data_IF_109926478513
#
_entry.id   IF_109926478513
#
_cell.length_a   1.000
_cell.length_b   1.000
_cell.length_c   1.000
_cell.angle_alpha   90.00
_cell.angle_beta   90.00
_cell.angle_gamma   90.00
#
_symmetry.space_group_name_H-M   'P 1'
#
loop_
_entity.id
_entity.type
_entity.pdbx_description
1 polymer ?
2 non-polymer ?
3 non-polymer ?
4 water ?
#
# COMPACT_ATOMS: atom_id res chain seq x y z
N UNK A 10 -32.61 5.25 7.00
CA UNK A 10 -32.66 5.67 5.58
C UNK A 10 -32.25 7.15 5.39
N UNK A 11 -31.15 7.34 4.68
CA UNK A 11 -30.57 8.65 4.42
C UNK A 11 -31.57 9.67 3.84
N UNK A 12 -32.38 9.21 2.91
CA UNK A 12 -33.24 10.12 2.15
C UNK A 12 -34.43 10.61 2.99
N UNK A 13 -35.08 9.68 3.69
CA UNK A 13 -36.07 10.04 4.72
C UNK A 13 -35.52 11.04 5.75
N UNK A 14 -34.34 10.77 6.30
CA UNK A 14 -33.74 11.65 7.29
C UNK A 14 -33.45 13.02 6.72
N UNK A 15 -33.12 13.07 5.42
CA UNK A 15 -32.81 14.32 4.74
C UNK A 15 -34.01 15.24 4.64
N UNK A 16 -35.19 14.65 4.48
CA UNK A 16 -36.44 15.39 4.46
C UNK A 16 -36.70 16.14 5.77
N UNK A 17 -36.20 15.61 6.88
CA UNK A 17 -36.42 16.20 8.20
C UNK A 17 -35.62 17.49 8.45
N UNK A 31 -26.87 13.62 18.22
CA UNK A 31 -27.07 14.44 17.04
C UNK A 31 -27.83 13.70 15.95
N UNK A 32 -28.71 14.39 15.22
CA UNK A 32 -29.21 13.87 13.96
C UNK A 32 -28.13 14.00 12.85
N UNK A 33 -27.09 14.80 13.09
CA UNK A 33 -25.95 14.91 12.16
C UNK A 33 -25.13 13.61 12.14
N UNK A 34 -24.89 13.03 13.31
CA UNK A 34 -24.29 11.70 13.42
C UNK A 34 -25.15 10.68 12.66
N UNK A 35 -26.45 10.76 12.85
CA UNK A 35 -27.37 9.82 12.24
C UNK A 35 -27.49 10.02 10.72
N UNK A 36 -27.54 11.27 10.27
CA UNK A 36 -27.47 11.57 8.84
C UNK A 36 -26.18 10.98 8.26
N UNK A 37 -25.03 11.42 8.77
CA UNK A 37 -23.74 10.96 8.24
C UNK A 37 -23.64 9.44 8.12
N UNK A 38 -24.13 8.71 9.12
CA UNK A 38 -24.06 7.26 9.11
C UNK A 38 -25.00 6.66 8.10
N UNK A 39 -26.20 7.24 8.02
CA UNK A 39 -27.21 6.82 7.06
C UNK A 39 -26.75 7.05 5.62
N UNK A 40 -26.01 8.15 5.41
CA UNK A 40 -25.44 8.51 4.11
C UNK A 40 -24.39 7.50 3.70
N UNK A 41 -23.48 7.21 4.62
CA UNK A 41 -22.51 6.13 4.43
C UNK A 41 -23.22 4.82 4.06
N UNK A 42 -24.30 4.51 4.79
CA UNK A 42 -25.05 3.28 4.59
C UNK A 42 -25.74 3.22 3.22
N UNK A 43 -26.33 4.35 2.82
CA UNK A 43 -26.95 4.49 1.51
C UNK A 43 -25.90 4.38 0.38
N UNK A 44 -24.74 4.97 0.61
CA UNK A 44 -23.62 4.89 -0.36
C UNK A 44 -23.18 3.46 -0.65
N UNK A 45 -23.01 2.67 0.41
CA UNK A 45 -22.66 1.25 0.24
C UNK A 45 -23.79 0.49 -0.45
N UNK A 46 -25.02 0.73 0.04
CA UNK A 46 -26.22 0.17 -0.58
C UNK A 46 -26.27 0.43 -2.09
N UNK A 47 -25.87 1.63 -2.54
CA UNK A 47 -25.86 1.94 -3.97
C UNK A 47 -24.63 1.42 -4.74
N UNK A 48 -23.57 1.08 -4.02
CA UNK A 48 -22.38 0.52 -4.63
C UNK A 48 -21.37 1.60 -4.96
N UNK A 49 -21.48 2.72 -4.24
CA UNK A 49 -20.78 3.95 -4.57
C UNK A 49 -19.37 3.87 -4.09
N UNK A 50 -18.48 4.49 -4.86
CA UNK A 50 -17.07 4.51 -4.53
C UNK A 50 -16.70 5.76 -3.72
N UNK A 51 -17.39 6.87 -3.94
CA UNK A 51 -17.04 8.13 -3.24
C UNK A 51 -18.25 8.97 -2.81
N UNK A 52 -18.09 9.71 -1.72
CA UNK A 52 -19.08 10.67 -1.25
C UNK A 52 -18.40 12.02 -1.22
N UNK A 53 -19.03 13.04 -1.78
CA UNK A 53 -18.49 14.38 -1.71
C UNK A 53 -19.46 15.27 -0.97
N UNK A 54 -18.95 16.00 0.03
CA UNK A 54 -19.68 17.14 0.61
C UNK A 54 -18.97 18.45 0.33
N UNK A 55 -19.66 19.33 -0.38
CA UNK A 55 -19.06 20.59 -0.77
C UNK A 55 -19.94 21.80 -0.49
N UNK A 56 -19.27 22.89 -0.15
CA UNK A 56 -19.95 24.13 0.14
C UNK A 56 -19.84 25.09 -1.05
N UNK A 57 -20.98 25.55 -1.51
CA UNK A 57 -21.00 26.67 -2.44
C UNK A 57 -21.53 27.89 -1.70
N UNK A 58 -21.02 29.06 -2.05
CA UNK A 58 -21.62 30.35 -1.68
C UNK A 58 -23.11 30.29 -1.25
N UNK A 59 -24.02 29.96 -2.16
CA UNK A 59 -25.46 30.07 -1.88
C UNK A 59 -26.12 28.76 -1.48
N UNK A 60 -25.36 27.66 -1.53
CA UNK A 60 -25.89 26.33 -1.26
C UNK A 60 -24.83 25.29 -0.93
N UNK A 61 -25.26 24.15 -0.44
CA UNK A 61 -24.38 23.04 -0.11
C UNK A 61 -24.74 21.83 -0.98
N UNK A 62 -23.80 20.93 -1.21
CA UNK A 62 -24.01 19.86 -2.17
C UNK A 62 -23.40 18.56 -1.72
N UNK A 63 -24.14 17.48 -1.94
CA UNK A 63 -23.68 16.13 -1.67
C UNK A 63 -23.77 15.33 -2.95
N UNK A 64 -22.63 14.78 -3.35
CA UNK A 64 -22.61 13.98 -4.54
C UNK A 64 -22.09 12.56 -4.24
N UNK A 65 -22.54 11.59 -5.00
CA UNK A 65 -22.07 10.23 -4.85
C UNK A 65 -21.51 9.89 -6.20
N UNK A 66 -20.40 9.15 -6.24
CA UNK A 66 -19.99 8.48 -7.49
C UNK A 66 -20.31 6.96 -7.47
N UNK A 67 -21.13 6.52 -8.40
CA UNK A 67 -21.38 5.09 -8.58
C UNK A 67 -21.02 4.64 -10.01
N UNK A 68 -20.05 3.72 -10.10
CA UNK A 68 -19.50 3.22 -11.36
C UNK A 68 -18.96 4.29 -12.26
N UNK A 69 -18.28 5.26 -11.67
CA UNK A 69 -17.69 6.35 -12.41
C UNK A 69 -18.60 7.57 -12.54
N UNK A 70 -19.90 7.35 -12.39
CA UNK A 70 -20.88 8.40 -12.64
C UNK A 70 -21.13 9.25 -11.38
N UNK A 71 -20.82 10.54 -11.49
CA UNK A 71 -21.02 11.49 -10.40
C UNK A 71 -22.41 12.13 -10.48
N UNK A 72 -23.07 12.32 -9.33
CA UNK A 72 -24.45 12.87 -9.29
C UNK A 72 -24.74 13.55 -7.96
N UNK A 73 -25.69 14.48 -7.97
CA UNK A 73 -26.04 15.24 -6.77
C UNK A 73 -27.19 14.48 -6.19
N UNK A 74 -27.05 14.03 -4.96
CA UNK A 74 -28.11 13.25 -4.34
C UNK A 74 -28.90 14.10 -3.36
N UNK A 75 -28.34 15.22 -2.94
CA UNK A 75 -28.98 16.08 -1.98
C UNK A 75 -28.33 17.43 -2.04
N UNK A 76 -29.10 18.47 -1.74
CA UNK A 76 -28.60 19.82 -1.70
C UNK A 76 -29.19 20.54 -0.48
N UNK A 77 -28.70 20.16 0.72
CA UNK A 77 -29.25 20.68 1.98
C UNK A 77 -28.73 22.10 2.23
N UNK A 78 -29.21 22.73 3.30
CA UNK A 78 -28.90 24.14 3.56
C UNK A 78 -27.41 24.45 3.86
N UNK A 79 -26.92 25.53 3.27
CA UNK A 79 -25.53 25.95 3.41
C UNK A 79 -25.10 25.94 4.87
N UNK A 80 -26.08 26.12 5.76
CA UNK A 80 -25.82 26.28 7.20
C UNK A 80 -25.35 24.98 7.84
N UNK A 81 -25.70 23.86 7.25
CA UNK A 81 -25.26 22.58 7.80
C UNK A 81 -23.76 22.30 7.57
N UNK A 82 -23.11 23.08 6.69
CA UNK A 82 -21.76 22.74 6.20
C UNK A 82 -20.70 22.55 7.28
N UNK A 83 -20.49 23.58 8.11
CA UNK A 83 -19.55 23.55 9.22
C UNK A 83 -19.70 22.32 10.13
N UNK A 84 -20.91 21.76 10.15
CA UNK A 84 -21.25 20.64 11.04
C UNK A 84 -20.95 19.28 10.45
N UNK A 85 -21.29 19.11 9.16
CA UNK A 85 -21.02 17.87 8.45
C UNK A 85 -19.51 17.70 8.30
N UNK A 86 -18.81 18.81 8.20
CA UNK A 86 -17.35 18.79 8.07
C UNK A 86 -16.73 18.36 9.39
N UNK A 87 -17.19 18.94 10.48
CA UNK A 87 -16.69 18.55 11.79
C UNK A 87 -16.98 17.08 12.07
N UNK A 88 -18.22 16.66 11.86
CA UNK A 88 -18.62 15.28 12.15
C UNK A 88 -17.74 14.25 11.48
N UNK A 89 -17.43 14.47 10.21
CA UNK A 89 -16.57 13.56 9.47
C UNK A 89 -15.17 13.64 10.05
N UNK A 90 -14.71 14.85 10.33
CA UNK A 90 -13.40 15.02 10.94
C UNK A 90 -13.19 14.19 12.22
N UNK A 91 -14.15 14.22 13.15
CA UNK A 91 -13.97 13.44 14.38
C UNK A 91 -13.89 11.95 14.08
N UNK A 92 -14.75 11.47 13.18
CA UNK A 92 -14.78 10.05 12.82
C UNK A 92 -13.44 9.56 12.26
N UNK A 93 -12.72 10.44 11.56
CA UNK A 93 -11.42 10.08 10.97
C UNK A 93 -10.24 10.52 11.85
N UNK A 94 -10.55 10.97 13.06
CA UNK A 94 -9.55 11.39 14.04
C UNK A 94 -8.74 12.57 13.53
N UNK A 95 -9.39 13.69 13.28
CA UNK A 95 -8.74 14.85 12.68
C UNK A 95 -8.97 16.14 13.48
N UNK A 96 -8.23 17.19 13.14
CA UNK A 96 -8.23 18.46 13.86
C UNK A 96 -9.39 19.41 13.49
N UNK A 97 -10.43 19.44 14.31
CA UNK A 97 -11.56 20.35 14.10
C UNK A 97 -11.15 21.83 14.20
N UNK A 98 -10.13 22.12 15.00
CA UNK A 98 -9.61 23.48 15.14
C UNK A 98 -8.90 23.99 13.90
N UNK A 99 -8.39 23.05 13.10
CA UNK A 99 -7.63 23.37 11.87
C UNK A 99 -8.54 23.42 10.64
N UNK A 100 -8.42 24.49 9.87
CA UNK A 100 -9.34 24.73 8.78
C UNK A 100 -8.64 25.16 7.51
N UNK A 101 -7.37 25.54 7.63
CA UNK A 101 -6.65 26.21 6.54
C UNK A 101 -5.82 25.28 5.64
N UNK A 102 -5.62 24.04 6.10
CA UNK A 102 -4.76 23.08 5.42
C UNK A 102 -5.42 21.70 5.20
N UNK A 103 -4.92 20.93 4.23
CA UNK A 103 -5.41 19.58 3.99
C UNK A 103 -5.23 18.69 5.20
N UNK A 104 -6.09 17.68 5.31
CA UNK A 104 -6.03 16.67 6.36
C UNK A 104 -6.50 15.36 5.73
N UNK A 105 -5.94 14.25 6.19
CA UNK A 105 -6.36 12.92 5.74
C UNK A 105 -6.35 11.95 6.92
N UNK A 106 -7.36 11.09 6.99
CA UNK A 106 -7.46 10.08 8.03
C UNK A 106 -8.20 8.87 7.51
N UNK A 107 -8.38 7.87 8.37
CA UNK A 107 -9.04 6.61 8.01
C UNK A 107 -10.18 6.26 8.97
N UNK A 108 -11.23 5.65 8.44
CA UNK A 108 -12.20 4.94 9.27
C UNK A 108 -12.40 3.53 8.73
N UNK A 109 -12.60 2.59 9.65
CA UNK A 109 -13.03 1.23 9.31
C UNK A 109 -14.39 0.99 9.96
N UNK A 110 -15.36 0.54 9.17
CA UNK A 110 -16.74 0.43 9.66
C UNK A 110 -17.39 -0.92 9.39
N UNK A 116 -17.29 -5.09 6.00
CA UNK A 116 -16.43 -4.09 6.64
C UNK A 116 -15.84 -3.17 5.58
N UNK A 117 -15.86 -1.86 5.85
CA UNK A 117 -15.54 -0.87 4.84
C UNK A 117 -14.37 0.04 5.24
N UNK A 118 -13.31 0.01 4.45
CA UNK A 118 -12.19 0.92 4.63
C UNK A 118 -12.53 2.28 4.01
N UNK A 119 -12.85 3.27 4.83
CA UNK A 119 -13.15 4.59 4.26
C UNK A 119 -12.03 5.58 4.54
N UNK A 120 -11.52 6.15 3.46
CA UNK A 120 -10.51 7.19 3.50
C UNK A 120 -11.18 8.55 3.37
N UNK A 121 -10.81 9.46 4.27
CA UNK A 121 -11.41 10.79 4.23
C UNK A 121 -10.39 11.90 4.02
N UNK A 122 -10.72 12.79 3.09
CA UNK A 122 -9.86 13.92 2.71
C UNK A 122 -10.63 15.20 2.80
N UNK A 123 -10.12 16.14 3.58
CA UNK A 123 -10.73 17.46 3.69
C UNK A 123 -9.78 18.43 3.01
N UNK A 124 -10.30 19.54 2.52
CA UNK A 124 -9.47 20.50 1.80
C UNK A 124 -10.03 21.89 1.86
N UNK A 125 -9.14 22.85 2.15
CA UNK A 125 -9.53 24.26 2.23
C UNK A 125 -10.00 24.73 0.87
N UNK A 126 -11.06 25.53 0.85
CA UNK A 126 -11.76 25.93 -0.37
C UNK A 126 -12.45 27.24 -0.06
N UNK A 127 -12.67 28.07 -1.08
CA UNK A 127 -13.09 29.47 -0.87
C UNK A 127 -14.38 29.67 -0.07
N UNK A 128 -15.19 28.62 0.09
CA UNK A 128 -16.39 28.75 0.92
C UNK A 128 -16.47 27.69 2.01
N UNK A 129 -15.37 27.00 2.24
CA UNK A 129 -15.31 26.00 3.29
C UNK A 129 -14.66 24.70 2.85
N UNK A 130 -14.11 23.97 3.80
CA UNK A 130 -13.49 22.68 3.49
C UNK A 130 -14.45 21.76 2.77
N UNK A 131 -13.93 21.21 1.68
CA UNK A 131 -14.62 20.21 0.89
C UNK A 131 -14.16 18.93 1.54
N UNK A 132 -15.04 17.92 1.59
CA UNK A 132 -14.68 16.61 2.14
C UNK A 132 -15.04 15.57 1.13
N UNK A 133 -14.27 14.50 1.10
CA UNK A 133 -14.52 13.35 0.23
C UNK A 133 -14.30 12.09 1.05
N UNK A 134 -15.14 11.08 0.83
CA UNK A 134 -15.04 9.83 1.53
C UNK A 134 -14.88 8.70 0.52
N UNK A 135 -13.74 8.01 0.55
CA UNK A 135 -13.32 7.14 -0.56
C UNK A 135 -13.83 5.69 -0.54
N UNK A 136 -14.33 5.20 0.59
CA UNK A 136 -15.08 3.92 0.62
C UNK A 136 -14.53 2.73 -0.20
N UNK A 137 -13.68 1.91 0.39
CA UNK A 137 -13.16 0.76 -0.33
C UNK A 137 -13.63 -0.53 0.29
N UNK A 138 -13.75 -1.55 -0.56
CA UNK A 138 -13.97 -2.91 -0.07
C UNK A 138 -12.65 -3.46 0.54
N UNK A 139 -12.68 -3.69 1.86
CA UNK A 139 -11.53 -4.21 2.58
C UNK A 139 -11.03 -5.57 2.06
N UNK A 140 -11.93 -6.36 1.46
CA UNK A 140 -11.60 -7.71 1.00
C UNK A 140 -10.85 -7.85 -0.34
N UNK A 141 -11.07 -6.93 -1.28
CA UNK A 141 -10.41 -7.02 -2.59
C UNK A 141 -8.89 -6.83 -2.46
N UNK A 142 -8.51 -6.23 -1.33
CA UNK A 142 -7.12 -5.97 -0.95
C UNK A 142 -6.42 -7.25 -0.46
N UNK A 143 -7.22 -8.26 -0.12
CA UNK A 143 -6.74 -9.53 0.43
C UNK A 143 -6.43 -10.57 -0.66
N UNK A 144 -5.20 -10.53 -1.18
CA UNK A 144 -4.78 -11.50 -2.19
C UNK A 144 -3.82 -12.57 -1.65
N UNK A 145 -3.73 -13.70 -2.37
CA UNK A 145 -2.72 -14.71 -2.05
C UNK A 145 -1.45 -14.50 -2.87
N UNK A 146 -0.35 -15.12 -2.43
CA UNK A 146 0.99 -14.80 -2.92
C UNK A 146 1.13 -14.99 -4.42
N UNK A 147 0.27 -15.78 -5.02
CA UNK A 147 0.40 -16.03 -6.46
C UNK A 147 -0.52 -15.14 -7.30
N UNK A 148 -1.15 -14.17 -6.62
CA UNK A 148 -2.08 -13.21 -7.22
C UNK A 148 -1.60 -11.76 -7.10
N UNK A 149 -0.29 -11.56 -7.01
CA UNK A 149 0.25 -10.21 -6.83
C UNK A 149 0.89 -9.73 -8.10
N UNK A 150 0.90 -10.57 -9.11
CA UNK A 150 1.53 -10.24 -10.37
C UNK A 150 3.02 -10.51 -10.44
N UNK A 151 3.57 -11.30 -9.53
CA UNK A 151 5.01 -11.57 -9.60
C UNK A 151 5.27 -12.42 -10.81
N UNK A 152 6.32 -12.08 -11.55
CA UNK A 152 6.77 -12.90 -12.66
C UNK A 152 7.35 -14.17 -12.11
N UNK A 153 7.46 -15.19 -12.97
CA UNK A 153 7.71 -16.56 -12.55
C UNK A 153 8.95 -16.64 -11.70
N UNK A 154 10.02 -16.01 -12.17
CA UNK A 154 11.29 -15.96 -11.44
C UNK A 154 11.17 -15.32 -10.05
N UNK A 155 10.62 -14.12 -9.98
CA UNK A 155 10.48 -13.38 -8.72
C UNK A 155 9.58 -14.15 -7.76
N UNK A 156 8.54 -14.75 -8.31
CA UNK A 156 7.61 -15.57 -7.53
C UNK A 156 8.30 -16.81 -6.95
N UNK A 157 9.09 -17.49 -7.77
CA UNK A 157 9.83 -18.64 -7.31
C UNK A 157 10.83 -18.29 -6.21
N UNK A 158 11.66 -17.28 -6.46
CA UNK A 158 12.65 -16.79 -5.50
C UNK A 158 12.12 -16.20 -4.20
N UNK A 159 11.01 -15.47 -4.29
CA UNK A 159 10.35 -14.97 -3.09
C UNK A 159 9.76 -16.10 -2.24
N UNK A 160 9.30 -17.19 -2.86
CA UNK A 160 8.75 -18.29 -2.06
C UNK A 160 9.88 -19.05 -1.36
N UNK A 161 11.08 -19.02 -1.92
CA UNK A 161 12.22 -19.71 -1.31
C UNK A 161 12.81 -18.82 -0.22
N UNK A 162 12.73 -17.51 -0.42
CA UNK A 162 13.22 -16.58 0.55
C UNK A 162 12.40 -16.62 1.83
N UNK A 163 11.08 -16.71 1.72
CA UNK A 163 10.22 -16.65 2.93
C UNK A 163 10.21 -17.93 3.73
N UNK A 164 10.66 -19.03 3.12
CA UNK A 164 10.77 -20.30 3.79
C UNK A 164 12.11 -20.51 4.52
N UNK A 165 12.97 -19.50 4.52
CA UNK A 165 14.27 -19.59 5.19
C UNK A 165 14.13 -19.51 6.71
N UNK A 166 15.05 -20.15 7.44
CA UNK A 166 14.94 -20.22 8.91
C UNK A 166 15.10 -18.87 9.60
N UNK A 167 15.98 -18.00 9.11
CA UNK A 167 16.22 -16.73 9.80
C UNK A 167 16.77 -15.63 8.86
N UNK A 168 16.69 -14.38 9.32
CA UNK A 168 17.10 -13.21 8.55
C UNK A 168 15.95 -12.24 8.29
N UNK A 169 16.26 -11.04 7.79
CA UNK A 169 15.25 -10.03 7.51
C UNK A 169 14.81 -10.02 6.06
N UNK A 170 13.50 -10.10 5.82
CA UNK A 170 12.98 -9.85 4.47
C UNK A 170 12.19 -8.57 4.53
N UNK A 171 12.53 -7.64 3.64
CA UNK A 171 11.88 -6.35 3.63
C UNK A 171 11.10 -6.15 2.35
N UNK A 172 9.89 -5.63 2.50
CA UNK A 172 9.14 -5.24 1.33
C UNK A 172 9.17 -3.74 1.33
N UNK A 173 9.64 -3.15 0.23
CA UNK A 173 9.79 -1.69 0.18
C UNK A 173 9.09 -0.99 -1.00
N UNK A 174 8.86 0.30 -0.84
CA UNK A 174 8.25 1.11 -1.89
C UNK A 174 7.47 2.23 -1.26
N UNK A 175 6.98 3.18 -2.07
CA UNK A 175 6.25 4.34 -1.54
C UNK A 175 4.84 3.97 -1.06
N UNK A 176 4.15 4.87 -0.36
CA UNK A 176 2.81 4.57 0.15
C UNK A 176 1.87 4.29 -1.03
N UNK A 177 1.00 3.29 -0.89
CA UNK A 177 0.17 2.87 -2.01
C UNK A 177 0.83 1.83 -2.91
N UNK A 178 2.00 1.33 -2.49
CA UNK A 178 2.66 0.25 -3.23
C UNK A 178 2.02 -1.11 -2.96
N UNK A 179 1.20 -1.18 -1.92
CA UNK A 179 0.57 -2.43 -1.53
C UNK A 179 1.49 -3.37 -0.76
N UNK A 180 2.38 -2.83 0.07
CA UNK A 180 3.34 -3.59 0.88
C UNK A 180 2.64 -4.41 1.97
N UNK A 181 1.49 -3.94 2.44
CA UNK A 181 0.73 -4.68 3.44
C UNK A 181 0.17 -5.97 2.86
N UNK A 182 -0.48 -5.88 1.71
CA UNK A 182 -0.98 -7.02 0.95
C UNK A 182 0.07 -8.10 0.72
N UNK A 183 1.26 -7.72 0.28
CA UNK A 183 2.23 -8.78 0.00
C UNK A 183 2.79 -9.47 1.23
N UNK A 184 3.03 -8.70 2.29
CA UNK A 184 3.38 -9.27 3.60
C UNK A 184 2.35 -10.29 4.02
N UNK A 185 1.08 -9.88 4.06
CA UNK A 185 -0.02 -10.79 4.40
C UNK A 185 -0.08 -12.03 3.54
N UNK A 186 0.19 -11.89 2.24
CA UNK A 186 0.16 -13.05 1.32
C UNK A 186 1.30 -14.03 1.66
N UNK A 187 2.46 -13.46 1.95
CA UNK A 187 3.62 -14.20 2.35
C UNK A 187 3.44 -14.92 3.67
N UNK A 188 2.92 -14.22 4.69
CA UNK A 188 2.64 -14.83 5.98
C UNK A 188 1.70 -16.00 5.79
N UNK A 189 0.69 -15.81 4.93
CA UNK A 189 -0.34 -16.82 4.71
C UNK A 189 0.25 -18.07 4.06
N UNK A 190 1.21 -17.86 3.16
CA UNK A 190 1.95 -18.96 2.54
C UNK A 190 2.72 -19.80 3.58
N UNK A 191 2.99 -19.22 4.75
CA UNK A 191 3.74 -19.86 5.82
C UNK A 191 2.84 -20.34 6.96
N UNK A 192 1.58 -19.92 6.94
CA UNK A 192 0.71 -20.18 8.08
C UNK A 192 0.35 -21.66 8.20
N UNK A 193 1.28 -22.44 8.72
CA UNK A 193 1.09 -23.86 9.02
C UNK A 193 1.30 -24.02 10.50
N UNK A 194 0.68 -25.04 11.10
CA UNK A 194 0.71 -25.22 12.55
C UNK A 194 2.11 -25.57 13.08
N UNK A 195 3.04 -25.83 12.16
CA UNK A 195 4.44 -26.11 12.47
C UNK A 195 5.23 -24.81 12.70
N UNK A 196 4.68 -23.68 12.28
CA UNK A 196 5.32 -22.40 12.60
C UNK A 196 4.51 -21.63 13.62
N UNK A 197 5.17 -20.78 14.38
CA UNK A 197 4.51 -19.83 15.23
C UNK A 197 4.77 -18.43 14.66
N UNK A 198 3.75 -17.87 14.00
CA UNK A 198 3.90 -16.58 13.35
C UNK A 198 3.24 -15.51 14.18
N UNK A 199 4.06 -14.60 14.68
CA UNK A 199 3.53 -13.44 15.40
C UNK A 199 3.78 -12.16 14.63
N UNK A 200 2.95 -11.15 14.92
CA UNK A 200 2.91 -9.89 14.19
C UNK A 200 2.70 -8.75 15.18
N UNK A 201 3.23 -7.57 14.85
CA UNK A 201 2.84 -6.34 15.52
C UNK A 201 2.46 -5.34 14.43
N UNK A 202 1.28 -4.74 14.54
CA UNK A 202 0.75 -3.94 13.44
C UNK A 202 0.15 -2.62 13.92
N UNK A 203 0.13 -1.63 13.03
CA UNK A 203 -0.37 -0.30 13.35
C UNK A 203 -1.23 0.34 12.23
N UNK A 204 -2.52 0.00 12.14
CA UNK A 204 -3.17 -1.02 12.98
C UNK A 204 -3.18 -2.36 12.25
N UNK A 205 -3.81 -3.38 12.83
CA UNK A 205 -4.02 -4.64 12.14
C UNK A 205 -4.96 -4.40 10.98
N UNK A 206 -4.61 -4.89 9.80
CA UNK A 206 -5.48 -4.73 8.63
C UNK A 206 -6.70 -5.64 8.71
N UNK A 207 -6.46 -6.95 8.83
CA UNK A 207 -7.52 -7.90 9.20
C UNK A 207 -6.94 -9.13 9.87
N UNK A 208 -7.80 -9.98 10.45
CA UNK A 208 -7.35 -11.20 11.12
C UNK A 208 -6.98 -12.30 10.11
N UNK A 209 -5.87 -12.99 10.33
CA UNK A 209 -5.49 -14.10 9.44
C UNK A 209 -5.93 -15.48 9.94
N UNK A 210 -5.89 -15.70 11.26
CA UNK A 210 -6.37 -16.96 11.86
C UNK A 210 -5.29 -18.02 11.77
N UNK A 211 -4.66 -18.28 12.91
CA UNK A 211 -3.52 -19.15 12.97
C UNK A 211 -2.29 -18.31 13.28
N UNK A 212 -2.47 -17.01 13.13
CA UNK A 212 -1.40 -16.05 13.29
C UNK A 212 -1.77 -15.11 14.42
N UNK A 213 -0.90 -15.05 15.42
CA UNK A 213 -1.10 -14.12 16.53
C UNK A 213 -0.78 -12.70 16.07
N UNK A 214 -1.77 -11.83 16.16
CA UNK A 214 -1.64 -10.47 15.68
C UNK A 214 -1.79 -9.51 16.83
N UNK A 215 -0.91 -8.53 16.89
CA UNK A 215 -0.86 -7.59 17.99
C UNK A 215 -0.92 -6.17 17.45
N UNK A 216 -1.69 -5.32 18.11
CA UNK A 216 -1.88 -3.96 17.62
C UNK A 216 -1.17 -2.93 18.49
N UNK A 217 -0.51 -1.96 17.87
CA UNK A 217 0.13 -0.92 18.66
C UNK A 217 -0.92 0.01 19.25
N UNK A 218 -0.88 0.07 20.57
CA UNK A 218 -1.80 0.87 21.32
C UNK A 218 -1.03 1.87 22.15
N UNK A 219 -1.05 3.13 21.70
CA UNK A 219 -0.37 4.23 22.39
C UNK A 219 -0.85 4.40 23.84
N UNK A 220 -2.14 4.09 24.06
CA UNK A 220 -2.80 4.24 25.35
C UNK A 220 -2.10 3.53 26.51
N UNK A 221 -1.24 2.55 26.21
CA UNK A 221 -0.49 1.87 27.27
C UNK A 221 1.01 1.81 26.97
N UNK A 222 1.50 2.78 26.18
CA UNK A 222 2.87 2.74 25.64
C UNK A 222 3.20 1.40 24.96
N UNK A 223 2.21 0.84 24.28
CA UNK A 223 2.43 -0.37 23.50
C UNK A 223 2.77 0.05 22.07
N UNK A 224 4.08 0.19 21.83
CA UNK A 224 4.60 0.68 20.58
C UNK A 224 5.21 -0.47 19.78
N UNK A 225 5.59 -0.17 18.55
CA UNK A 225 6.25 -1.13 17.68
C UNK A 225 7.42 -1.77 18.43
N UNK A 226 8.19 -0.95 19.12
CA UNK A 226 9.38 -1.42 19.84
C UNK A 226 9.05 -2.33 21.01
N UNK A 227 8.12 -1.93 21.86
CA UNK A 227 7.76 -2.73 23.02
C UNK A 227 7.10 -4.05 22.64
N UNK A 228 6.22 -3.99 21.64
CA UNK A 228 5.44 -5.13 21.22
C UNK A 228 6.29 -6.20 20.58
N UNK A 229 7.25 -5.76 19.78
CA UNK A 229 8.18 -6.66 19.12
C UNK A 229 9.14 -7.29 20.11
N UNK A 230 9.51 -6.53 21.13
CA UNK A 230 10.29 -7.05 22.26
C UNK A 230 9.55 -8.20 22.94
N UNK A 231 8.27 -8.00 23.23
CA UNK A 231 7.44 -9.04 23.85
C UNK A 231 7.25 -10.24 22.92
N UNK A 232 7.02 -9.94 21.63
CA UNK A 232 6.91 -10.98 20.62
C UNK A 232 8.07 -11.97 20.71
N UNK A 233 9.25 -11.49 21.04
CA UNK A 233 10.41 -12.37 21.11
C UNK A 233 10.46 -13.27 22.35
N UNK A 234 9.64 -12.96 23.37
CA UNK A 234 9.54 -13.87 24.53
C UNK A 234 8.42 -14.88 24.29
N UNK A 235 7.82 -14.85 23.09
CA UNK A 235 6.72 -15.75 22.77
C UNK A 235 7.13 -16.90 21.84
N UNK A 236 8.42 -17.19 21.82
CA UNK A 236 8.98 -18.34 21.10
C UNK A 236 8.52 -18.49 19.62
N UNK A 237 8.66 -17.43 18.85
CA UNK A 237 8.14 -17.41 17.47
C UNK A 237 9.16 -17.95 16.46
N UNK A 238 8.69 -18.45 15.34
CA UNK A 238 9.58 -18.85 14.25
C UNK A 238 9.67 -17.73 13.22
N UNK A 239 8.57 -17.00 13.06
CA UNK A 239 8.45 -15.94 12.09
C UNK A 239 7.80 -14.75 12.78
N UNK A 240 8.31 -13.54 12.51
CA UNK A 240 7.75 -12.34 13.11
C UNK A 240 7.61 -11.20 12.08
N UNK A 241 6.41 -10.62 12.05
CA UNK A 241 6.15 -9.49 11.18
C UNK A 241 6.09 -8.20 11.98
N UNK A 242 6.78 -7.17 11.50
CA UNK A 242 6.66 -5.80 12.00
C UNK A 242 6.05 -4.95 10.91
N UNK A 243 4.92 -4.30 11.19
CA UNK A 243 4.26 -3.42 10.24
C UNK A 243 5.20 -2.52 9.46
N UNK A 244 5.95 -1.69 10.16
CA UNK A 244 7.04 -0.97 9.51
C UNK A 244 8.15 -0.64 10.48
N UNK A 245 9.36 -0.54 9.95
CA UNK A 245 10.50 -0.07 10.71
C UNK A 245 10.64 1.45 10.51
N UNK A 246 10.36 2.20 11.58
CA UNK A 246 10.25 3.64 11.54
C UNK A 246 11.46 4.30 12.19
N UNK A 247 11.89 3.73 13.30
CA UNK A 247 12.97 4.27 14.08
C UNK A 247 14.13 3.28 14.20
N UNK A 248 15.25 3.82 14.68
CA UNK A 248 16.45 3.08 15.01
C UNK A 248 16.20 1.89 15.95
N UNK A 249 15.41 2.12 16.99
CA UNK A 249 15.13 1.09 18.03
C UNK A 249 14.38 -0.14 17.49
N UNK A 250 13.29 0.11 16.78
CA UNK A 250 12.57 -0.97 16.11
C UNK A 250 13.48 -1.69 15.12
N UNK A 251 14.31 -0.94 14.38
CA UNK A 251 15.30 -1.58 13.52
C UNK A 251 16.26 -2.45 14.33
N UNK A 252 16.77 -1.93 15.46
CA UNK A 252 17.78 -2.64 16.24
C UNK A 252 17.24 -3.96 16.76
N UNK A 253 16.01 -3.95 17.26
CA UNK A 253 15.36 -5.16 17.76
C UNK A 253 15.11 -6.12 16.61
N UNK A 254 14.69 -5.60 15.47
CA UNK A 254 14.48 -6.40 14.27
C UNK A 254 15.75 -7.11 13.85
N UNK A 255 16.85 -6.37 13.76
CA UNK A 255 18.13 -6.97 13.42
C UNK A 255 18.55 -8.05 14.42
N UNK A 256 18.30 -7.83 15.71
CA UNK A 256 18.67 -8.82 16.74
C UNK A 256 17.74 -10.03 16.65
N UNK A 257 16.46 -9.79 16.41
CA UNK A 257 15.51 -10.91 16.27
C UNK A 257 16.00 -11.84 15.18
N UNK A 258 16.42 -11.25 14.07
CA UNK A 258 16.77 -12.01 12.87
C UNK A 258 18.11 -12.67 13.05
N UNK A 259 18.93 -12.15 13.95
CA UNK A 259 20.22 -12.82 14.15
C UNK A 259 20.19 -13.89 15.24
N UNK A 260 19.07 -14.01 15.95
CA UNK A 260 18.91 -15.03 16.99
C UNK A 260 18.01 -16.21 16.60
N UNK A 261 17.73 -16.34 15.30
CA UNK A 261 17.05 -17.51 14.77
C UNK A 261 15.60 -17.30 14.33
N UNK A 262 15.22 -16.06 14.08
CA UNK A 262 13.86 -15.73 13.68
C UNK A 262 13.87 -15.24 12.25
N UNK A 263 12.81 -15.56 11.53
CA UNK A 263 12.61 -14.96 10.23
C UNK A 263 11.80 -13.72 10.47
N UNK A 264 12.29 -12.59 10.01
CA UNK A 264 11.64 -11.33 10.25
C UNK A 264 11.23 -10.69 8.92
N UNK A 265 9.98 -10.22 8.87
CA UNK A 265 9.52 -9.47 7.70
C UNK A 265 8.95 -8.06 8.09
N UNK A 266 9.31 -7.06 7.28
CA UNK A 266 8.87 -5.69 7.50
C UNK A 266 8.84 -4.89 6.19
N UNK A 267 8.58 -3.59 6.32
CA UNK A 267 8.56 -2.67 5.19
C UNK A 267 9.43 -1.49 5.52
N UNK A 268 9.88 -0.78 4.48
CA UNK A 268 10.36 0.59 4.60
C UNK A 268 9.73 1.26 3.39
N UNK A 269 9.66 2.59 3.37
CA UNK A 269 9.09 3.26 2.21
C UNK A 269 10.12 3.90 1.27
N UNK A 270 11.30 3.29 1.19
CA UNK A 270 12.31 3.67 0.21
C UNK A 270 11.86 3.41 -1.22
N UNK A 271 12.52 4.07 -2.16
CA UNK A 271 12.12 4.03 -3.55
C UNK A 271 12.85 3.00 -4.39
N UNK A 272 13.99 2.50 -3.92
CA UNK A 272 14.64 1.34 -4.57
C UNK A 272 14.96 0.22 -3.59
N UNK A 273 15.17 -0.96 -4.15
CA UNK A 273 15.67 -2.08 -3.40
C UNK A 273 16.99 -1.73 -2.70
N UNK A 274 18.00 -1.31 -3.46
CA UNK A 274 19.29 -0.97 -2.83
C UNK A 274 19.11 0.17 -1.85
N UNK A 275 18.11 1.01 -2.07
CA UNK A 275 17.83 2.10 -1.15
C UNK A 275 17.44 1.65 0.26
N UNK A 276 17.10 0.39 0.42
CA UNK A 276 16.75 -0.14 1.74
C UNK A 276 18.00 -0.21 2.61
N UNK A 277 19.10 -0.70 2.04
CA UNK A 277 20.37 -0.78 2.72
C UNK A 277 20.75 0.60 3.24
N UNK A 278 20.75 1.58 2.36
CA UNK A 278 21.08 2.95 2.72
C UNK A 278 20.25 3.46 3.90
N UNK A 279 18.93 3.27 3.85
CA UNK A 279 18.10 3.83 4.90
C UNK A 279 18.38 3.15 6.26
N UNK A 280 18.63 1.84 6.23
CA UNK A 280 19.04 1.11 7.43
C UNK A 280 20.30 1.75 8.02
N UNK A 281 21.30 1.95 7.17
CA UNK A 281 22.55 2.64 7.57
C UNK A 281 22.31 4.04 8.16
N UNK A 282 21.59 4.89 7.42
CA UNK A 282 21.34 6.28 7.84
C UNK A 282 20.57 6.37 9.16
N UNK A 283 19.77 5.34 9.45
CA UNK A 283 19.06 5.28 10.73
C UNK A 283 20.01 4.94 11.88
N UNK A 284 21.08 4.21 11.60
CA UNK A 284 22.10 3.94 12.61
C UNK A 284 22.40 2.47 12.85
N UNK A 285 21.98 1.61 11.94
CA UNK A 285 22.26 0.19 12.07
C UNK A 285 23.68 -0.03 11.56
N UNK A 286 24.46 -0.81 12.32
CA UNK A 286 25.85 -1.09 12.00
C UNK A 286 25.91 -1.78 10.65
N UNK A 287 26.63 -1.19 9.69
CA UNK A 287 26.82 -1.77 8.36
C UNK A 287 27.10 -3.27 8.36
N UNK A 288 27.83 -3.77 9.35
CA UNK A 288 28.09 -5.19 9.34
C UNK A 288 26.86 -5.98 9.72
N UNK A 289 26.09 -5.47 10.67
CA UNK A 289 24.85 -6.11 11.10
C UNK A 289 23.75 -6.07 10.02
N UNK A 290 23.77 -5.09 9.12
CA UNK A 290 22.81 -5.09 8.03
C UNK A 290 23.22 -6.23 7.11
N UNK A 291 24.53 -6.31 6.86
CA UNK A 291 25.08 -7.28 5.93
C UNK A 291 24.97 -8.74 6.39
N UNK A 292 24.85 -8.97 7.70
CA UNK A 292 24.69 -10.37 8.19
C UNK A 292 23.24 -10.80 8.52
N UNK A 293 22.35 -9.82 8.59
CA UNK A 293 20.93 -10.06 8.87
C UNK A 293 20.04 -10.05 7.62
N UNK A 294 20.34 -9.18 6.64
CA UNK A 294 19.46 -9.01 5.49
C UNK A 294 19.47 -10.24 4.58
N UNK A 295 18.27 -10.77 4.28
CA UNK A 295 18.15 -11.87 3.32
C UNK A 295 17.86 -11.42 1.92
N UNK A 296 16.90 -10.49 1.83
CA UNK A 296 16.42 -9.94 0.58
C UNK A 296 15.54 -8.71 0.79
N UNK A 297 15.38 -7.92 -0.27
CA UNK A 297 14.55 -6.71 -0.32
C UNK A 297 13.66 -6.79 -1.56
N UNK A 298 12.36 -6.83 -1.35
CA UNK A 298 11.43 -6.89 -2.47
C UNK A 298 10.91 -5.47 -2.69
N UNK A 299 11.46 -4.75 -3.67
CA UNK A 299 10.94 -3.41 -3.99
C UNK A 299 9.74 -3.61 -4.90
N UNK A 300 8.71 -2.82 -4.69
CA UNK A 300 7.41 -3.08 -5.32
C UNK A 300 6.67 -1.79 -5.71
N UNK A 301 5.95 -1.84 -6.82
CA UNK A 301 5.07 -0.73 -7.21
C UNK A 301 3.76 -1.30 -7.69
N UNK A 302 2.70 -0.51 -7.65
CA UNK A 302 1.51 -0.97 -8.36
C UNK A 302 1.31 -0.21 -9.67
N UNK A 303 1.06 -0.99 -10.73
CA UNK A 303 0.63 -0.44 -12.01
C UNK A 303 -0.80 -0.90 -12.35
N UNK A 304 -1.59 -0.01 -12.90
CA UNK A 304 -2.98 -0.32 -13.23
C UNK A 304 -3.00 -1.29 -14.40
N UNK A 305 -3.86 -2.28 -14.32
CA UNK A 305 -3.96 -3.22 -15.42
C UNK A 305 -4.97 -2.65 -16.38
N UNK A 306 -4.53 -2.48 -17.63
CA UNK A 306 -5.36 -2.05 -18.74
C UNK A 306 -6.67 -2.81 -18.83
N UNK A 307 -7.75 -2.10 -19.14
CA UNK A 307 -9.05 -2.70 -19.39
C UNK A 307 -8.95 -3.53 -20.66
N UNK A 308 -9.27 -4.82 -20.59
CA UNK A 308 -9.24 -5.67 -21.78
C UNK A 308 -10.21 -5.20 -22.87
N UNK A 309 -11.32 -4.58 -22.48
CA UNK A 309 -12.41 -4.26 -23.40
C UNK A 309 -12.06 -3.16 -24.38
N UNK A 310 -11.56 -2.05 -23.86
CA UNK A 310 -11.33 -0.85 -24.66
C UNK A 310 -9.85 -0.57 -24.88
N UNK A 311 -9.01 -1.56 -24.57
CA UNK A 311 -7.57 -1.41 -24.74
C UNK A 311 -7.24 -1.52 -26.21
N UNK A 312 -6.54 -0.51 -26.71
CA UNK A 312 -6.25 -0.37 -28.14
C UNK A 312 -4.80 -0.74 -28.46
N UNK A 313 -4.62 -1.68 -29.38
CA UNK A 313 -3.29 -2.00 -29.92
C UNK A 313 -2.72 -0.85 -30.72
N UNK A 314 -1.39 -0.79 -30.80
CA UNK A 314 -0.71 0.13 -31.70
C UNK A 314 0.69 -0.39 -31.93
N UNK A 315 1.36 0.19 -32.92
CA UNK A 315 2.69 -0.22 -33.32
C UNK A 315 3.76 0.74 -32.84
N UNK A 316 4.63 0.26 -31.97
CA UNK A 316 5.65 1.10 -31.35
C UNK A 316 6.52 1.89 -32.34
N UNK A 317 6.40 3.21 -32.27
CA UNK A 317 7.33 4.10 -32.98
C UNK A 317 8.78 3.89 -32.53
N UNK A 318 9.73 4.29 -33.38
CA UNK A 318 11.17 4.07 -33.18
C UNK A 318 11.69 4.44 -31.79
N UNK A 319 11.15 5.49 -31.19
CA UNK A 319 11.56 5.91 -29.85
C UNK A 319 11.06 4.95 -28.78
N UNK A 320 9.89 4.35 -29.02
CA UNK A 320 9.33 3.40 -28.07
C UNK A 320 9.98 2.02 -28.21
N UNK A 321 10.53 1.74 -29.39
CA UNK A 321 11.27 0.49 -29.57
C UNK A 321 12.63 0.55 -28.86
N UNK A 322 13.24 1.74 -28.85
CA UNK A 322 14.48 1.96 -28.13
C UNK A 322 14.39 1.38 -26.71
N UNK A 323 13.17 1.38 -26.16
CA UNK A 323 12.93 0.95 -24.78
C UNK A 323 12.85 -0.56 -24.60
N UNK A 324 12.97 -1.32 -25.69
CA UNK A 324 12.75 -2.76 -25.61
C UNK A 324 13.95 -3.55 -26.17
N UNK A 330 10.78 -6.69 -37.19
CA UNK A 330 9.45 -7.16 -36.78
C UNK A 330 8.69 -6.03 -36.07
N UNK A 331 7.37 -6.00 -36.23
CA UNK A 331 6.53 -5.02 -35.51
C UNK A 331 6.28 -5.38 -34.03
N UNK A 332 6.65 -4.48 -33.10
CA UNK A 332 6.33 -4.66 -31.68
C UNK A 332 4.96 -4.04 -31.34
N UNK A 333 3.97 -4.90 -31.10
CA UNK A 333 2.62 -4.45 -30.78
C UNK A 333 2.42 -4.27 -29.28
N UNK A 334 2.17 -3.03 -28.88
CA UNK A 334 1.85 -2.72 -27.50
C UNK A 334 0.40 -2.28 -27.40
N UNK A 335 -0.01 -1.79 -26.25
CA UNK A 335 -1.39 -1.41 -26.00
C UNK A 335 -1.51 -0.07 -25.30
N UNK A 336 -2.65 0.58 -25.52
CA UNK A 336 -2.91 1.95 -25.13
C UNK A 336 -4.22 1.97 -24.36
N UNK A 337 -4.37 2.96 -23.50
CA UNK A 337 -5.46 3.00 -22.53
C UNK A 337 -6.88 3.24 -23.08
N UNK A 338 -7.11 4.37 -23.74
CA UNK A 338 -8.45 4.85 -24.17
C UNK A 338 -9.50 5.10 -23.06
N UNK A 339 -10.45 4.17 -22.87
CA UNK A 339 -11.52 4.34 -21.90
C UNK A 339 -12.92 3.92 -22.34
N UNK A 340 -13.61 3.15 -21.49
CA UNK A 340 -14.98 2.72 -21.75
C UNK A 340 -15.79 2.72 -20.43
N UNK A 341 -17.05 2.23 -20.45
CA UNK A 341 -17.85 2.10 -19.23
C UNK A 341 -17.31 1.11 -18.20
N UNK A 342 -16.69 0.01 -18.64
CA UNK A 342 -16.15 -0.98 -17.68
C UNK A 342 -14.96 -0.42 -16.89
N UNK A 343 -14.12 0.37 -17.55
CA UNK A 343 -13.25 1.29 -16.84
C UNK A 343 -14.09 2.56 -16.57
N UNK A 344 -13.52 3.65 -16.08
CA UNK A 344 -14.30 4.89 -15.98
C UNK A 344 -13.42 6.05 -16.40
N UNK A 345 -12.91 6.76 -15.40
CA UNK A 345 -11.64 7.51 -15.49
C UNK A 345 -10.56 6.55 -16.04
N UNK A 346 -10.19 6.72 -17.31
CA UNK A 346 -9.10 5.99 -17.99
C UNK A 346 -9.43 4.55 -18.35
N UNK A 347 -8.63 3.98 -19.23
CA UNK A 347 -8.81 2.60 -19.68
C UNK A 347 -8.01 1.61 -18.84
N UNK A 348 -8.34 1.55 -17.55
CA UNK A 348 -7.72 0.63 -16.62
C UNK A 348 -8.78 0.08 -15.70
N UNK A 349 -8.79 -1.23 -15.51
CA UNK A 349 -9.60 -1.85 -14.47
C UNK A 349 -8.69 -2.77 -13.63
N UNK A 350 -8.64 -2.54 -12.33
CA UNK A 350 -7.77 -3.31 -11.47
C UNK A 350 -6.31 -2.88 -11.55
N UNK A 351 -5.45 -3.55 -10.81
CA UNK A 351 -4.04 -3.20 -10.78
C UNK A 351 -3.21 -4.44 -10.44
N UNK A 352 -1.90 -4.33 -10.61
CA UNK A 352 -1.01 -5.47 -10.39
C UNK A 352 0.37 -4.97 -9.99
N UNK A 353 1.13 -5.82 -9.31
CA UNK A 353 2.46 -5.45 -8.88
C UNK A 353 3.49 -5.62 -9.96
N UNK A 354 4.58 -4.88 -9.83
CA UNK A 354 5.83 -5.09 -10.55
C UNK A 354 6.94 -4.96 -9.48
N UNK A 355 8.02 -5.74 -9.63
CA UNK A 355 8.97 -5.92 -8.54
C UNK A 355 10.39 -5.98 -8.99
N UNK A 356 11.28 -5.73 -8.03
CA UNK A 356 12.70 -6.00 -8.14
C UNK A 356 13.09 -6.73 -6.84
N UNK A 357 13.41 -8.01 -6.94
CA UNK A 357 13.81 -8.79 -5.77
C UNK A 357 15.33 -8.87 -5.57
N UNK A 358 15.84 -8.07 -4.62
CA UNK A 358 17.26 -8.04 -4.28
C UNK A 358 17.55 -9.21 -3.35
N UNK A 359 18.51 -10.05 -3.73
CA UNK A 359 18.85 -11.26 -2.99
C UNK A 359 20.29 -11.16 -2.49
N UNK A 360 20.48 -11.22 -1.19
CA UNK A 360 21.82 -11.09 -0.63
C UNK A 360 22.68 -12.35 -0.88
N UNK A 361 23.85 -12.12 -1.47
CA UNK A 361 24.89 -13.14 -1.58
C UNK A 361 26.21 -12.64 -0.95
N UNK A 362 27.25 -13.47 -1.00
CA UNK A 362 28.52 -13.17 -0.37
C UNK A 362 29.10 -11.83 -0.84
N UNK A 363 29.12 -11.62 -2.15
CA UNK A 363 29.72 -10.42 -2.70
C UNK A 363 28.92 -9.16 -2.32
N UNK A 364 27.60 -9.29 -2.25
CA UNK A 364 26.77 -8.18 -1.77
C UNK A 364 26.98 -7.85 -0.28
N UNK A 365 27.24 -8.88 0.53
CA UNK A 365 27.55 -8.64 1.93
C UNK A 365 28.78 -7.72 2.11
N UNK A 366 29.86 -7.99 1.37
CA UNK A 366 31.06 -7.16 1.34
C UNK A 366 30.75 -5.73 0.99
N UNK A 367 29.94 -5.56 -0.06
CA UNK A 367 29.50 -4.24 -0.48
C UNK A 367 28.66 -3.55 0.58
N UNK A 368 27.82 -4.29 1.30
CA UNK A 368 27.03 -3.66 2.37
C UNK A 368 27.92 -3.30 3.57
N UNK A 369 28.75 -4.26 3.99
CA UNK A 369 29.67 -4.06 5.10
C UNK A 369 30.63 -2.86 4.84
N UNK A 370 31.12 -2.72 3.62
CA UNK A 370 32.13 -1.72 3.29
C UNK A 370 31.52 -0.37 2.91
N UNK A 371 30.19 -0.31 2.88
CA UNK A 371 29.46 0.93 2.64
C UNK A 371 29.70 1.49 1.24
N UNK A 372 29.87 0.60 0.27
CA UNK A 372 30.23 0.95 -1.11
C UNK A 372 29.25 1.89 -1.84
N UNK A 373 28.00 1.93 -1.39
CA UNK A 373 27.03 2.80 -2.00
C UNK A 373 26.12 2.12 -3.01
N UNK A 374 25.09 2.87 -3.39
CA UNK A 374 23.96 2.38 -4.17
C UNK A 374 24.36 1.96 -5.59
N UNK A 375 25.32 2.69 -6.16
CA UNK A 375 25.73 2.48 -7.54
C UNK A 375 26.48 1.17 -7.70
N UNK A 376 27.37 0.89 -6.76
CA UNK A 376 28.13 -0.37 -6.74
C UNK A 376 27.25 -1.58 -6.38
N UNK A 377 26.32 -1.41 -5.45
CA UNK A 377 25.41 -2.50 -5.12
C UNK A 377 24.46 -2.82 -6.31
N UNK A 378 23.83 -1.80 -6.88
CA UNK A 378 23.02 -2.05 -8.08
C UNK A 378 23.80 -2.78 -9.15
N UNK A 379 25.01 -2.29 -9.46
CA UNK A 379 25.84 -2.87 -10.51
C UNK A 379 26.05 -4.37 -10.25
N UNK A 380 26.21 -4.74 -8.99
CA UNK A 380 26.41 -6.15 -8.68
C UNK A 380 25.14 -6.94 -8.96
N UNK A 381 24.03 -6.38 -8.52
CA UNK A 381 22.72 -7.02 -8.55
C UNK A 381 22.15 -7.20 -9.98
N UNK A 382 22.62 -6.39 -10.91
CA UNK A 382 22.07 -6.38 -12.26
C UNK A 382 22.45 -7.61 -13.08
N UNK A 383 23.56 -8.25 -12.74
CA UNK A 383 23.95 -9.51 -13.38
C UNK A 383 22.85 -10.58 -13.29
N UNK A 384 22.17 -10.62 -12.15
CA UNK A 384 21.19 -11.65 -11.89
C UNK A 384 19.75 -11.14 -11.96
N UNK A 385 19.53 -9.88 -11.57
CA UNK A 385 18.17 -9.36 -11.36
C UNK A 385 17.81 -8.08 -12.11
N UNK A 386 16.74 -8.13 -12.91
CA UNK A 386 16.27 -6.95 -13.65
C UNK A 386 15.72 -5.87 -12.72
N UNK A 387 15.76 -4.61 -13.14
CA UNK A 387 15.15 -3.52 -12.39
C UNK A 387 13.61 -3.57 -12.46
N UNK A 388 12.95 -2.77 -11.62
CA UNK A 388 11.48 -2.72 -11.61
C UNK A 388 10.97 -2.24 -12.96
N UNK A 389 11.68 -1.29 -13.53
CA UNK A 389 11.33 -0.77 -14.85
C UNK A 389 11.25 -1.93 -15.82
N UNK A 390 12.27 -2.79 -15.82
CA UNK A 390 12.30 -3.87 -16.80
C UNK A 390 11.16 -4.83 -16.58
N UNK A 391 10.83 -5.10 -15.31
CA UNK A 391 9.71 -5.96 -14.94
C UNK A 391 8.39 -5.34 -15.45
N UNK A 392 8.21 -4.04 -15.20
CA UNK A 392 7.09 -3.31 -15.75
C UNK A 392 7.08 -3.29 -17.27
N UNK A 393 8.23 -2.92 -17.84
CA UNK A 393 8.42 -2.98 -19.30
C UNK A 393 8.10 -4.38 -19.89
N UNK A 394 8.44 -5.45 -19.17
CA UNK A 394 8.01 -6.79 -19.62
C UNK A 394 6.51 -6.91 -19.69
N UNK A 395 5.81 -6.36 -18.69
CA UNK A 395 4.33 -6.45 -18.64
C UNK A 395 3.69 -5.63 -19.74
N UNK A 396 4.27 -4.47 -20.03
CA UNK A 396 3.90 -3.68 -21.21
C UNK A 396 3.99 -4.52 -22.50
N UNK A 397 5.11 -5.18 -22.72
CA UNK A 397 5.27 -6.11 -23.84
C UNK A 397 4.11 -7.14 -23.89
N UNK A 398 3.71 -7.63 -22.72
CA UNK A 398 2.66 -8.62 -22.63
C UNK A 398 1.30 -7.96 -22.83
N UNK A 399 1.27 -6.62 -22.86
CA UNK A 399 0.03 -5.90 -23.06
C UNK A 399 -0.88 -5.87 -21.84
N UNK A 400 -0.31 -6.13 -20.65
CA UNK A 400 -1.06 -6.06 -19.41
C UNK A 400 -1.23 -4.62 -18.97
N UNK A 401 -0.22 -3.79 -19.19
CA UNK A 401 -0.31 -2.39 -18.82
C UNK A 401 0.30 -1.55 -19.94
N UNK A 402 0.15 -0.23 -19.83
CA UNK A 402 0.61 0.68 -20.86
C UNK A 402 2.05 1.05 -20.60
N UNK A 403 2.71 1.56 -21.63
CA UNK A 403 4.04 2.13 -21.47
C UNK A 403 4.01 3.40 -20.57
N UNK A 404 2.93 4.17 -20.62
CA UNK A 404 2.80 5.37 -19.77
C UNK A 404 2.84 5.00 -18.28
N UNK A 405 1.96 4.05 -17.91
CA UNK A 405 1.81 3.62 -16.52
C UNK A 405 3.11 3.07 -15.90
N UNK A 406 3.94 2.37 -16.67
CA UNK A 406 5.24 1.97 -16.12
C UNK A 406 6.26 3.13 -16.04
N UNK A 407 6.38 3.90 -17.11
CA UNK A 407 7.37 4.98 -17.17
C UNK A 407 7.09 6.07 -16.15
N UNK A 408 5.80 6.32 -15.90
CA UNK A 408 5.42 7.43 -15.03
C UNK A 408 5.88 7.22 -13.57
N UNK A 409 5.97 5.95 -13.17
CA UNK A 409 6.47 5.60 -11.87
C UNK A 409 7.99 5.66 -11.76
N UNK A 410 8.68 5.47 -12.87
CA UNK A 410 10.14 5.53 -12.84
C UNK A 410 10.61 6.98 -12.91
X LIG B 1 -12.57 -0.03 -20.64
X LIG C 1 1.65 0.00 1.10
#
# INVERSE_FOLDING_TARGET
XEDIGADSDDFFSLAEELPQNEDLLESEDDAPIIKLINAMLGEAIKEGASDIHIETFEKTLSIRFRVDGVLREVLAPSRKLSSLLVSRVKVMAKLDIAEKRVPQDGRISLRIGGRAVDVRVSTMPSSHGERVVMRLLDKNATRLDLHSLGMTAHNHDNFRRLIKRPHGIILVTGPTGSGKSTTLYAGLQELNSSERNILTVEDPIEFDIDGIGQTQVNPRVDMTFARGLRAILRQDPDVVMVGEIRDLETAQIAVQASLTGHLVMSTLHTNTAVGAVTRLRDMGIEPFLISSSLLGVLAQRLVRTLCPDCKEPYEADKEQRKLFDSKKKEPLILYRATGCPKCNHKGYRGRTGIHELLLVDDALQELIHSEAGEQAMEKHIRATTPSIRDDGLDKVRQGITSLEEVMRGSRSHHHHHH
ZN ZN
CL CL
#
